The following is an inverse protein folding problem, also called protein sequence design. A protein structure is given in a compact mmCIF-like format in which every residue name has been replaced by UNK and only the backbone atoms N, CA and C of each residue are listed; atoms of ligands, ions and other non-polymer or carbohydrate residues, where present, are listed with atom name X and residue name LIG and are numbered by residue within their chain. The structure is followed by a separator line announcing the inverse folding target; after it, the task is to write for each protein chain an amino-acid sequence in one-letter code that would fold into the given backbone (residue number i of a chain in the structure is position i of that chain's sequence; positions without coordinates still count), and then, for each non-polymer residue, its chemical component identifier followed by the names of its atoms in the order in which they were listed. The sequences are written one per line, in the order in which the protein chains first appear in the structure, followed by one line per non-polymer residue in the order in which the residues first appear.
data_IF_318231600448
#
_entry.id   IF_318231600448
#
_cell.length_a   1.000
_cell.length_b   1.000
_cell.length_c   1.000
_cell.angle_alpha   90.00
_cell.angle_beta   90.00
_cell.angle_gamma   90.00
#
_symmetry.space_group_name_H-M   'P 1'
#
loop_
_entity.id
_entity.type
_entity.pdbx_description
1 polymer ?
#
# COMPACT_ATOMS: atom_id res chain seq x y z
N UNK A 1 12.17 -4.02 -9.60
CA UNK A 1 11.39 -4.68 -8.63
C UNK A 1 10.66 -4.19 -6.96
N UNK A 2 9.92 -4.33 -6.79
CA UNK A 2 9.39 -3.56 -5.67
C UNK A 2 10.70 -2.95 -4.41
N UNK A 3 11.61 -4.01 -3.86
CA UNK A 3 12.63 -3.75 -3.62
C UNK A 3 13.95 -2.79 -3.94
N UNK A 4 13.48 -2.28 -5.27
CA UNK A 4 14.59 -1.83 -6.29
C UNK A 4 13.50 -0.46 -5.99
N UNK A 5 11.98 0.11 -5.94
CA UNK A 5 11.25 1.43 -5.60
C UNK A 5 11.49 1.47 -4.41
N UNK A 6 11.67 0.39 -3.69
CA UNK A 6 12.11 1.60 -1.99
C UNK A 6 13.29 2.16 -1.57
N UNK A 7 14.08 2.32 -2.92
CA UNK A 7 15.52 2.61 -2.43
C UNK A 7 15.20 4.16 -2.96
N UNK A 8 14.38 4.59 -4.32
CA UNK A 8 14.25 5.66 -4.89
C UNK A 8 12.57 6.65 -4.69
N UNK A 9 12.03 6.32 -4.24
CA UNK A 9 10.92 6.53 -3.62
C UNK A 9 9.57 5.85 -2.91
N UNK A 10 8.44 6.22 -3.06
CA UNK A 10 7.96 5.70 -2.02
C UNK A 10 7.03 4.35 -2.47
N UNK A 11 7.26 3.11 -1.23
CA UNK A 11 6.94 1.73 -1.70
C UNK A 11 5.58 1.51 -0.92
N UNK A 12 4.40 1.15 -1.51
CA UNK A 12 3.30 1.29 -1.01
C UNK A 12 2.47 -0.64 -0.76
N UNK A 13 2.53 -1.06 0.41
CA UNK A 13 1.95 -2.12 0.58
C UNK A 13 0.39 -2.29 0.74
N UNK A 14 -0.35 -2.71 -0.33
CA UNK A 14 -1.78 -2.97 -0.52
C UNK A 14 -1.89 -3.63 0.34
N UNK A 15 -1.74 -5.07 1.57
CA UNK A 15 -1.95 -5.88 1.67
C UNK A 15 -3.23 -5.38 3.28
N UNK A 16 -3.07 -6.49 3.80
CA UNK A 16 -4.06 -5.86 5.20
C UNK A 16 -3.16 -5.76 6.60
N UNK A 17 -3.15 -5.22 7.00
CA UNK A 17 -2.61 -3.98 8.07
C UNK A 17 -1.51 -5.57 8.85
N UNK A 18 -2.03 -6.73 9.27
CA UNK A 18 -1.90 -7.86 10.03
C UNK A 18 -0.85 -8.80 9.40
N UNK A 19 -0.71 -8.62 7.64
CA UNK A 19 0.43 -9.40 6.54
C UNK A 19 1.35 -8.31 6.59
N UNK A 20 0.95 -6.88 6.35
CA UNK A 20 2.25 -6.18 6.87
C UNK A 20 3.11 -5.72 7.58
N UNK A 21 1.97 -6.02 8.66
CA UNK A 21 3.13 -6.13 10.55
C UNK A 21 4.15 -7.69 10.49
N UNK A 22 3.52 -8.69 9.85
CA UNK A 22 3.65 -10.02 9.76
C UNK A 22 3.17 -10.44 11.10
N UNK A 23 2.35 -10.30 11.54
CA UNK A 23 1.42 -10.66 13.06
C UNK A 23 0.64 -11.75 12.45
N UNK A 24 0.14 -11.66 11.21
CA UNK A 24 -0.60 -12.97 10.53
C UNK A 24 0.07 -13.13 8.87
N UNK A 25 0.58 -14.07 8.14
CA UNK A 25 0.87 -14.40 7.14
C UNK A 25 0.68 -15.81 6.15
N UNK A 26 -0.30 -15.76 5.88
CA UNK A 26 -0.95 -17.79 5.65
C UNK A 26 -0.73 -17.64 3.90
N UNK A 27 -0.16 -16.63 3.51
CA UNK A 27 0.11 -16.94 2.21
C UNK A 27 1.66 -16.96 1.41
N UNK A 28 2.64 -15.92 2.34
CA UNK A 28 4.09 -15.63 1.70
C UNK A 28 5.00 -17.06 2.96
N UNK A 29 6.04 -17.03 2.44
CA UNK A 29 6.82 -17.81 3.23
C UNK A 29 7.66 -17.42 3.99
N UNK A 30 7.83 -16.16 3.94
CA UNK A 30 8.23 -14.92 4.77
C UNK A 30 7.04 -13.74 5.15
N UNK A 31 6.86 -13.66 6.52
CA UNK A 31 6.09 -12.52 7.06
C UNK A 31 6.80 -11.34 7.00
N UNK A 32 5.82 -10.01 7.36
CA UNK A 32 6.13 -9.04 7.40
C UNK A 32 6.00 -8.24 5.83
N UNK A 33 6.87 -7.28 5.18
CA UNK A 33 7.17 -6.16 4.40
C UNK A 33 8.26 -5.85 4.06
N UNK A 34 8.46 -5.51 2.81
CA UNK A 34 9.61 -4.88 2.60
C UNK A 34 9.76 -3.43 2.99
N UNK A 35 11.20 -3.86 3.75
CA UNK A 35 11.51 -2.59 4.35
C UNK A 35 11.97 -1.05 4.00
N UNK A 36 11.49 -0.14 4.71
CA UNK A 36 10.62 1.21 4.30
C UNK A 36 9.46 1.33 3.78
N UNK A 37 8.46 0.25 3.41
CA UNK A 37 7.22 0.08 2.65
C UNK A 37 6.42 1.01 3.40
N UNK A 38 5.24 1.69 3.03
CA UNK A 38 4.20 1.92 4.04
C UNK A 38 3.26 1.45 3.67
N UNK A 39 2.15 0.98 5.06
CA UNK A 39 0.85 0.09 4.31
C UNK A 39 0.13 1.18 4.05
N UNK A 40 -0.41 0.91 2.69
CA UNK A 40 -1.99 1.54 2.71
C UNK A 40 -3.41 0.30 1.72
N UNK A 41 -3.71 -0.16 3.03
CA UNK A 41 -4.61 -1.64 2.48
C UNK A 41 -5.29 -0.95 1.99
N UNK A 42 -6.04 -2.33 0.74
CA UNK A 42 -6.79 -1.59 -0.21
C UNK A 42 -8.46 -1.24 0.11
N UNK A 43 -8.56 -1.63 1.08
CA UNK A 43 -9.84 -1.47 1.73
C UNK A 43 -10.29 0.17 2.40
N UNK A 44 -8.85 0.30 3.01
CA UNK A 44 -8.66 2.03 3.04
C UNK A 44 -9.37 2.89 2.12
N UNK A 45 -9.57 2.80 0.93
CA UNK A 45 -9.70 3.42 -0.30
C UNK A 45 -11.07 3.48 -0.29
N UNK A 46 -11.72 2.44 0.47
CA UNK A 46 -13.32 2.11 0.21
C UNK A 46 -14.17 3.23 1.44
N UNK A 47 -15.40 3.67 1.03
CA UNK A 47 -16.16 4.22 1.97
C UNK A 47 -17.27 3.25 2.44
N UNK A 48 -17.90 3.62 3.43
CA UNK A 48 -18.69 2.47 4.08
C UNK A 48 -19.78 1.80 3.06
N UNK A 49 -20.12 2.25 1.83
CA UNK A 49 -21.05 2.04 0.68
C UNK A 49 -19.88 0.69 -0.16
N UNK A 50 -18.90 0.73 0.31
CA UNK A 50 -17.89 -0.17 -0.70
C UNK A 50 -17.47 0.59 -2.08
N UNK A 51 -17.99 2.09 -2.16
CA UNK A 51 -17.47 2.67 -3.58
C UNK A 51 -16.12 3.67 -2.56
N UNK A 52 -15.31 3.86 -3.88
CA UNK A 52 -14.17 4.72 -3.49
C UNK A 52 -14.58 6.27 -2.85
N UNK A 53 -13.41 6.66 -1.85
CA UNK A 53 -13.37 7.28 -1.11
C UNK A 53 -13.34 8.82 -2.21
N UNK A 54 -13.76 10.13 -1.69
CA UNK A 54 -13.67 11.13 -2.28
C UNK A 54 -12.46 11.75 -3.17
N UNK A 55 -11.99 11.98 -4.08
CA UNK A 55 -10.72 12.68 -4.46
C UNK A 55 -10.05 13.66 -3.13
N UNK A 56 -10.53 14.06 -2.74
CA UNK A 56 -9.81 15.27 -1.25
C UNK A 56 -9.41 14.25 -0.13
N UNK A 57 -10.20 13.09 -0.15
CA UNK A 57 -9.76 12.09 1.30
C UNK A 57 -8.98 11.45 0.76
N UNK A 58 -8.89 10.47 -0.24
CA UNK A 58 -7.71 10.16 -1.30
C UNK A 58 -6.52 10.55 -0.96
N UNK A 59 -6.67 12.27 -1.89
CA UNK A 59 -5.36 12.93 -1.76
C UNK A 59 -4.67 13.06 -0.40
N UNK A 60 -6.01 13.38 0.78
CA UNK A 60 -5.13 13.46 2.53
C UNK A 60 -4.78 11.96 2.26
N UNK A 61 -5.19 11.07 2.19
CA UNK A 61 -4.96 9.45 2.68
C UNK A 61 -3.53 9.74 2.01
N UNK A 62 -3.09 9.55 0.69
CA UNK A 62 -2.12 9.47 0.07
C UNK A 62 -0.50 10.42 0.66
N UNK A 63 -1.11 11.85 1.24
CA UNK A 63 -0.12 12.82 1.27
C UNK A 63 0.45 12.38 2.81
N UNK A 64 -0.74 11.65 3.28
CA UNK A 64 -0.35 11.24 4.87
C UNK A 64 0.61 10.16 5.10
N UNK A 65 0.85 9.51 3.72
CA UNK A 65 1.61 8.61 3.94
C UNK A 65 3.44 9.11 2.72
N UNK A 66 3.35 10.38 2.72
CA UNK A 66 4.50 11.07 1.70
C UNK A 66 4.65 10.63 0.36
N UNK A 67 3.41 10.44 0.09
CA UNK A 67 2.93 10.58 -1.80
C UNK A 67 2.44 12.16 -2.07
N UNK A 68 3.03 13.17 -2.91
CA UNK A 68 3.07 14.18 -3.46
C UNK A 68 2.99 14.04 -4.66
N UNK A 69 2.83 15.18 -5.90
CA UNK A 69 2.84 15.37 -7.06
C UNK A 69 3.91 14.59 -7.69
N UNK A 70 5.05 14.66 -7.31
CA UNK A 70 6.46 14.51 -7.93
C UNK A 70 6.98 13.81 -7.34
N UNK A 71 6.21 12.83 -6.41
CA UNK A 71 7.13 11.63 -5.55
C UNK A 71 6.83 10.13 -6.65
N UNK A 72 8.35 9.60 -6.86
CA UNK A 72 7.81 8.64 -7.31
C UNK A 72 7.52 7.39 -6.35
N UNK A 73 6.31 6.93 -7.06
CA UNK A 73 5.44 5.59 -6.15
C UNK A 73 5.38 4.55 -6.61
N UNK A 74 5.52 3.26 -5.98
CA UNK A 74 5.81 2.09 -6.38
C UNK A 74 4.25 1.38 -5.32
N UNK A 75 3.67 0.39 -5.92
CA UNK A 75 2.61 -0.40 -4.98
C UNK A 75 2.89 -1.70 -5.66
N UNK A 76 2.93 -2.59 -3.92
CA UNK A 76 2.86 -4.29 -4.08
C UNK A 76 2.01 -5.09 -3.51
N UNK A 77 1.99 -5.64 -3.31
CA UNK A 77 0.84 -6.56 -2.56
C UNK A 77 1.67 -8.31 -2.80
N UNK A 78 1.26 -9.57 -2.58
CA UNK A 78 1.81 -10.48 -3.50
C UNK A 78 1.43 -10.98 -4.56
N UNK A 79 0.45 -10.24 -5.77
CA UNK A 79 0.48 -11.03 -6.99
C UNK A 79 -0.05 -9.88 -7.78
N UNK A 80 -0.09 -8.47 -7.33
CA UNK A 80 -0.49 -7.46 -7.98
C UNK A 80 -1.67 -6.66 -7.94
N UNK A 81 -2.67 -7.69 -7.57
CA UNK A 81 -4.08 -7.28 -7.71
C UNK A 81 -4.64 -6.25 -7.01
N UNK A 82 -4.35 -6.62 -5.51
CA UNK A 82 -5.04 -5.47 -4.81
C UNK A 82 -4.23 -4.17 -5.13
N UNK A 83 -2.89 -4.31 -5.03
CA UNK A 83 -1.97 -3.01 -5.72
C UNK A 83 -2.71 -2.17 -7.04
N UNK A 84 -3.19 -3.09 -7.81
CA UNK A 84 -3.85 -2.34 -9.34
C UNK A 84 -4.85 -1.53 -8.18
N UNK A 85 -5.51 -1.15 -7.48
CA UNK A 85 -6.57 -0.51 -7.27
C UNK A 85 -5.91 0.36 -6.07
N UNK A 86 -4.95 1.01 -5.97
CA UNK A 86 -3.97 1.88 -5.17
C UNK A 86 -3.17 2.36 -5.98
#
# INVERSE_FOLDING_TARGET
TADEAAGSGVLLDARAPERFRGDNEPIDPVAGHIPGAVNVPSTSLLGADGALLADADLTDLFSGRGVGPDTDVAVYCGSGVTAAVV
#
